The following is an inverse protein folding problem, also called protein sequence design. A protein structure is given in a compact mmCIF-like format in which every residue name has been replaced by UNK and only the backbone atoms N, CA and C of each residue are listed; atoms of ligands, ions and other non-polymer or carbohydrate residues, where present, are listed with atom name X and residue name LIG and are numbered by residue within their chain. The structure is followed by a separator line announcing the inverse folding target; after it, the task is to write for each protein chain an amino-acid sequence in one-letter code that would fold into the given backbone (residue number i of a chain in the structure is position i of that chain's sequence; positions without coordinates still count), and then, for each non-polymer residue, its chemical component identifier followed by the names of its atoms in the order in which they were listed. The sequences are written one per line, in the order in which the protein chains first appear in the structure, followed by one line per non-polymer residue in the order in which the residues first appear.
data_IF_110158731544
#
_entry.id   IF_110158731544
#
_cell.length_a   1.000
_cell.length_b   1.000
_cell.length_c   1.000
_cell.angle_alpha   90.00
_cell.angle_beta   90.00
_cell.angle_gamma   90.00
#
_symmetry.space_group_name_H-M   'P 1'
#
loop_
_entity.id
_entity.type
_entity.pdbx_description
1 polymer ?
#
# COMPACT_ATOMS: atom_id res chain seq x y z
N UNK A 1 -29.56 -10.78 22.94
CA UNK A 1 -28.11 -9.96 22.16
C UNK A 1 -28.10 -9.74 20.66
N UNK A 2 -28.05 -8.47 20.83
CA UNK A 2 -27.89 -7.76 19.22
C UNK A 2 -26.48 -7.92 18.80
N UNK A 3 -26.34 -8.73 18.52
CA UNK A 3 -24.62 -8.87 18.00
C UNK A 3 -24.49 -7.38 16.91
N UNK A 4 -24.34 -6.08 17.63
CA UNK A 4 -23.66 -5.04 16.61
C UNK A 4 -22.83 -5.14 16.33
N UNK A 5 -22.72 -5.59 14.62
CA UNK A 5 -21.77 -5.78 13.74
C UNK A 5 -21.58 -4.32 13.92
N UNK A 6 -19.80 -3.73 14.56
CA UNK A 6 -19.33 -2.72 14.03
C UNK A 6 -18.66 -2.59 12.73
N UNK A 7 -19.47 -2.28 11.91
CA UNK A 7 -19.11 -2.04 10.92
C UNK A 7 -17.65 -0.59 11.11
N UNK A 8 -16.54 -1.40 11.25
CA UNK A 8 -15.00 -0.59 11.37
C UNK A 8 -15.43 -0.19 9.64
N UNK A 9 -15.36 1.36 10.13
CA UNK A 9 -15.53 2.27 8.66
C UNK A 9 -13.94 1.89 7.78
N UNK A 10 -13.84 1.09 7.23
CA UNK A 10 -13.20 0.32 6.52
C UNK A 10 -12.88 1.47 5.37
N UNK A 11 -11.66 2.58 5.51
CA UNK A 11 -11.62 3.78 4.54
C UNK A 11 -11.08 3.22 3.05
N UNK A 12 -11.72 3.38 1.85
CA UNK A 12 -11.50 2.77 1.03
C UNK A 12 -10.06 2.79 0.87
N UNK A 13 -9.20 1.77 0.31
CA UNK A 13 -7.97 1.93 0.38
C UNK A 13 -7.50 2.42 -0.72
N UNK A 14 -6.43 4.05 -0.51
CA UNK A 14 -5.89 4.69 -1.35
C UNK A 14 -4.46 3.88 -2.10
N UNK A 15 -4.06 3.57 -3.23
CA UNK A 15 -3.06 3.15 -3.55
C UNK A 15 -1.63 4.12 -2.98
N UNK A 16 -1.54 5.38 -2.74
CA UNK A 16 -0.85 6.80 -2.42
C UNK A 16 -0.56 6.52 -1.20
N UNK A 17 -1.30 6.05 -0.18
CA UNK A 17 -1.15 5.77 1.16
C UNK A 17 -0.57 4.72 1.37
N UNK A 18 -0.95 3.12 0.63
CA UNK A 18 -0.71 2.23 0.88
C UNK A 18 0.96 2.46 0.61
N UNK A 19 1.17 2.96 -0.71
CA UNK A 19 2.16 2.70 -1.28
C UNK A 19 3.71 3.60 -0.16
N UNK A 20 3.23 5.02 0.44
CA UNK A 20 4.04 5.09 1.15
C UNK A 20 4.17 4.85 2.51
N UNK A 21 2.96 3.52 3.10
CA UNK A 21 3.39 2.91 4.23
C UNK A 21 4.07 2.00 4.09
N UNK A 22 4.07 1.29 2.69
CA UNK A 22 4.86 0.40 2.08
C UNK A 22 6.42 0.55 2.49
N UNK A 23 6.29 2.20 1.70
CA UNK A 23 8.07 2.44 1.39
C UNK A 23 8.54 2.58 2.85
N UNK A 24 7.67 3.13 4.18
CA UNK A 24 8.16 3.45 5.43
C UNK A 24 8.93 2.02 6.04
N UNK A 25 7.98 1.10 6.11
CA UNK A 25 8.61 0.44 6.90
C UNK A 25 9.27 -1.17 5.44
N UNK A 26 10.03 -0.49 4.29
CA UNK A 26 10.77 -0.98 3.82
C UNK A 26 12.38 -1.08 4.31
N UNK A 27 13.37 -1.76 4.16
CA UNK A 27 14.47 -1.60 4.93
C UNK A 27 15.27 -0.66 3.65
N UNK A 28 16.12 0.27 4.37
CA UNK A 28 16.88 1.44 3.56
C UNK A 28 17.54 0.84 2.67
N UNK A 29 18.07 -0.56 2.96
CA UNK A 29 18.92 -1.01 1.75
C UNK A 29 18.50 -1.20 0.16
N UNK A 30 17.36 -1.59 0.26
CA UNK A 30 16.28 -2.29 -0.67
C UNK A 30 16.02 -0.81 -2.04
N UNK A 31 16.96 -0.39 -1.92
CA UNK A 31 16.95 1.13 -2.76
C UNK A 31 16.39 1.08 -3.78
N UNK A 32 16.45 -0.13 -4.92
CA UNK A 32 15.48 -0.58 -6.39
C UNK A 32 13.99 -0.64 -6.07
N UNK A 33 13.45 -1.15 -4.84
CA UNK A 33 12.26 -1.10 -4.29
C UNK A 33 11.88 -0.30 -4.10
N UNK A 34 12.34 0.87 -3.13
CA UNK A 34 12.04 2.09 -1.88
C UNK A 34 12.07 2.83 -3.74
N UNK A 35 13.25 3.04 -4.69
CA UNK A 35 12.90 4.07 -5.59
C UNK A 35 12.12 3.35 -6.49
N UNK A 36 11.33 2.69 -7.15
CA UNK A 36 9.94 2.06 -7.89
C UNK A 36 8.59 3.12 -6.89
N UNK A 37 8.50 2.94 -5.62
CA UNK A 37 7.60 3.34 -4.76
C UNK A 37 7.48 4.66 -4.45
N UNK A 38 8.73 5.41 -5.03
CA UNK A 38 8.76 6.79 -4.82
C UNK A 38 7.98 7.25 -6.32
N UNK A 39 8.78 6.80 -7.04
CA UNK A 39 8.69 6.84 -8.33
C UNK A 39 6.92 6.84 -8.58
N UNK A 40 6.09 5.96 -8.05
CA UNK A 40 4.74 5.47 -7.89
C UNK A 40 4.19 6.83 -7.72
N UNK A 41 4.74 6.75 -6.52
CA UNK A 41 4.19 7.94 -5.23
C UNK A 41 4.13 9.61 -6.22
N UNK A 42 5.15 9.49 -6.37
CA UNK A 42 5.59 11.19 -6.89
C UNK A 42 5.52 11.39 -8.58
N UNK A 43 5.57 10.79 -8.85
CA UNK A 43 5.27 10.77 -10.49
C UNK A 43 4.28 10.04 -11.43
N UNK A 44 3.57 9.09 -10.66
CA UNK A 44 2.40 8.40 -11.63
C UNK A 44 1.35 9.29 -10.65
N UNK A 45 1.10 9.48 -9.48
CA UNK A 45 -0.17 9.52 -8.69
C UNK A 45 -0.24 10.86 -8.02
N UNK A 46 0.45 12.19 -8.25
CA UNK A 46 0.60 13.63 -7.86
C UNK A 46 -1.03 14.24 -8.67
N UNK A 47 -1.04 13.94 -9.61
CA UNK A 47 -2.29 14.17 -10.46
C UNK A 47 -3.56 13.19 -10.15
N UNK A 48 -3.53 12.26 -9.74
CA UNK A 48 -5.01 11.23 -9.41
C UNK A 48 -5.78 11.87 -8.77
N UNK A 49 -7.20 12.36 -8.89
CA UNK A 49 -7.99 12.07 -7.80
C UNK A 49 -8.23 11.12 -7.06
N UNK A 50 -8.76 11.25 -5.62
CA UNK A 50 -8.72 10.05 -4.85
C UNK A 50 -9.75 9.07 -5.05
N UNK A 51 -10.29 9.10 -6.21
CA UNK A 51 -11.13 8.05 -6.99
C UNK A 51 -10.54 7.15 -8.12
N UNK A 52 -9.43 8.10 -8.49
CA UNK A 52 -8.27 7.54 -9.29
C UNK A 52 -7.35 6.67 -8.82
N UNK A 53 -6.85 7.02 -7.35
CA UNK A 53 -6.07 6.41 -6.54
C UNK A 53 -6.52 4.94 -5.87
N UNK A 54 -8.09 4.73 -5.84
CA UNK A 54 -8.14 3.36 -5.82
C UNK A 54 -9.13 2.81 -7.19
N UNK A 55 -9.14 3.18 -7.94
CA UNK A 55 -9.42 2.42 -9.29
C UNK A 55 -8.94 1.10 -9.63
N UNK A 56 -9.49 0.36 -9.69
CA UNK A 56 -8.78 -1.16 -10.00
C UNK A 56 -7.48 -0.99 -11.01
N UNK A 57 -7.69 -0.23 -12.28
CA UNK A 57 -6.51 -0.26 -12.94
C UNK A 57 -5.64 0.56 -12.16
N UNK A 58 -5.21 1.60 -11.32
CA UNK A 58 -4.10 2.30 -10.45
C UNK A 58 -3.60 0.93 -9.56
N UNK A 59 -4.15 0.28 -9.01
CA UNK A 59 -4.13 -0.93 -8.51
C UNK A 59 -3.25 -2.05 -9.12
N UNK A 60 -3.99 -2.57 -10.24
CA UNK A 60 -3.42 -3.46 -11.01
C UNK A 60 -1.89 -2.57 -11.58
N UNK A 61 -1.30 -1.75 -11.91
CA UNK A 61 -0.01 -1.17 -11.88
C UNK A 61 0.96 -0.98 -10.55
N UNK A 62 0.28 -1.10 -9.56
CA UNK A 62 1.00 -1.00 -8.76
C UNK A 62 1.56 -2.84 -8.08
N UNK A 63 0.46 -3.61 -8.43
CA UNK A 63 0.78 -5.25 -8.07
C UNK A 63 1.97 -5.49 -9.39
N UNK A 64 1.28 -5.21 -10.52
CA UNK A 64 2.42 -5.76 -11.59
C UNK A 64 4.05 -5.57 -11.81
N UNK A 65 3.75 -4.02 -11.71
CA UNK A 65 4.79 -3.01 -11.87
C UNK A 65 6.03 -2.92 -10.34
N UNK A 66 5.49 -3.00 -9.10
CA UNK A 66 6.09 -2.86 -8.14
C UNK A 66 5.64 -4.17 -7.18
N UNK A 67 5.04 -4.36 -6.81
CA UNK A 67 4.61 -5.69 -5.73
C UNK A 67 5.11 -6.85 -6.52
N UNK A 68 4.53 -7.34 -7.39
CA UNK A 68 5.12 -8.81 -8.23
C UNK A 68 6.41 -8.80 -8.74
N UNK A 69 6.86 -8.06 -8.80
CA UNK A 69 8.23 -7.15 -9.58
C UNK A 69 9.39 -7.36 -8.50
N UNK A 70 9.16 -6.81 -7.78
CA UNK A 70 10.20 -6.72 -6.61
C UNK A 70 10.01 -8.32 -5.46
N UNK A 71 8.79 -8.54 -5.00
CA UNK A 71 8.53 -9.23 -4.25
C UNK A 71 7.25 -10.26 -4.68
N UNK A 72 7.85 -11.42 -5.36
CA UNK A 72 7.03 -12.41 -6.79
C UNK A 72 6.61 -13.29 -5.27
N UNK A 73 7.22 -13.77 -4.30
CA UNK A 73 7.03 -14.58 -3.15
C UNK A 73 7.84 -13.93 -2.13
N UNK A 74 7.14 -13.87 -1.25
CA UNK A 74 7.61 -13.01 0.05
C UNK A 74 8.44 -13.82 0.99
N UNK A 75 9.53 -14.22 1.23
CA UNK A 75 10.96 -15.06 1.57
C UNK A 75 11.94 -14.43 2.86
N UNK A 76 11.57 -13.08 2.93
CA UNK A 76 12.35 -12.35 4.31
C UNK A 76 11.12 -11.69 5.08
N UNK A 77 11.11 -11.56 6.26
CA UNK A 77 10.50 -10.90 7.34
C UNK A 77 9.68 -9.93 6.81
N UNK A 78 10.37 -8.66 6.40
CA UNK A 78 9.94 -7.35 6.23
C UNK A 78 9.41 -7.66 4.82
N UNK A 79 9.41 -8.41 3.47
CA UNK A 79 9.10 -8.88 2.81
C UNK A 79 7.29 -9.09 3.12
N UNK A 80 7.27 -10.07 3.95
CA UNK A 80 5.92 -10.75 4.37
C UNK A 80 4.82 -9.43 5.16
N UNK A 81 5.85 -8.14 5.97
CA UNK A 81 5.68 -7.01 6.32
C UNK A 81 4.65 -6.11 5.39
N UNK A 82 5.42 -5.81 4.53
CA UNK A 82 5.20 -5.27 3.31
C UNK A 82 3.96 -5.97 2.36
N UNK A 83 3.43 -7.43 2.03
CA UNK A 83 2.89 -8.29 1.46
C UNK A 83 1.61 -7.47 2.41
N UNK A 84 1.34 -7.71 4.18
CA UNK A 84 0.39 -7.91 4.91
C UNK A 84 -0.25 -6.41 4.88
N UNK A 85 1.04 -4.92 4.93
CA UNK A 85 0.25 -3.87 4.21
C UNK A 85 -0.47 -3.85 2.87
N UNK A 86 -0.15 -4.35 2.17
CA UNK A 86 -0.65 -4.77 0.83
C UNK A 86 -1.57 -5.00 0.50
N UNK A 87 -2.02 -6.27 1.13
CA UNK A 87 -3.27 -7.20 1.50
C UNK A 87 -4.06 -6.34 2.48
N UNK A 88 -4.16 -5.70 3.55
CA UNK A 88 -4.73 -4.51 4.41
C UNK A 88 -4.90 -5.57 5.97
N UNK A 89 -4.41 -6.69 5.90
CA UNK A 89 -3.80 -7.31 6.97
C UNK A 89 -3.49 -6.18 7.92
N UNK A 90 -2.87 -5.40 8.34
CA UNK A 90 -1.97 -4.60 8.92
C UNK A 90 -3.19 -3.24 9.10
N UNK A 91 -3.91 -3.21 10.18
CA UNK A 91 -5.12 -1.66 10.05
C UNK A 91 -3.80 -0.84 10.47
N UNK A 92 -3.99 0.15 9.47
CA UNK A 92 -3.18 1.65 9.09
C UNK A 92 -4.13 2.54 10.45
N UNK A 93 -3.57 2.84 11.38
CA UNK A 93 -4.26 3.84 12.16
C UNK A 93 -4.56 5.49 11.33
N UNK A 94 -5.43 5.54 11.17
CA UNK A 94 -5.74 7.20 10.21
C UNK A 94 -5.22 8.41 11.37
N UNK A 95 -5.58 8.38 12.35
CA UNK A 95 -4.49 9.18 13.16
C UNK A 95 -3.09 9.75 13.32
N UNK A 96 -2.55 8.75 11.95
CA UNK A 96 -1.17 8.45 11.91
C UNK A 96 -0.90 9.95 10.82
N UNK A 97 -2.05 10.66 10.51
CA UNK A 97 -1.98 11.43 9.48
C UNK A 97 -2.54 12.97 10.12
N UNK A 98 -2.82 13.03 10.99
CA UNK A 98 -3.68 14.27 11.19
C UNK A 98 -2.41 15.13 11.72
#
# INVERSE_FOLDING_TARGET
MENSIETVNLVPRDASVIALDILLNTPEDKTEFRQALREFIFNHLPYCSPEMRRHPQTWCIFEENIMHRYIPVPKEPWEKEVVDIYLGKIVIDPSTFG
#
